data_IF_129689617365
#
_entry.id   IF_129689617365
#
_cell.length_a   1.000
_cell.length_b   1.000
_cell.length_c   1.000
_cell.angle_alpha   90.00
_cell.angle_beta   90.00
_cell.angle_gamma   90.00
#
_symmetry.space_group_name_H-M   'P 1'
#
loop_
_entity.id
_entity.type
_entity.pdbx_description
1 polymer ?
#
# COMPACT_ATOMS: atom_id res chain seq x y z
N UNK A 1 -5.86 -10.43 23.43
CA UNK A 1 -6.19 -10.26 22.38
C UNK A 1 -5.18 -9.78 21.54
N UNK A 2 -5.47 -9.98 20.38
CA UNK A 2 -4.14 -9.65 19.03
C UNK A 2 -4.14 -8.31 19.01
N UNK A 3 -2.98 -7.33 18.48
CA UNK A 3 -2.98 -6.20 18.20
C UNK A 3 -3.51 -5.69 17.19
N UNK A 4 -4.59 -4.98 16.72
CA UNK A 4 -4.49 -4.79 14.98
C UNK A 4 -3.70 -4.26 13.90
N UNK A 5 -3.38 -5.03 13.28
CA UNK A 5 -2.67 -4.06 12.09
C UNK A 5 -3.62 -3.86 10.77
N UNK A 6 -3.78 -2.81 10.35
CA UNK A 6 -4.41 -2.18 8.54
C UNK A 6 -2.90 -2.44 7.58
N UNK A 7 -3.47 -2.79 6.70
CA UNK A 7 -2.74 -3.20 5.53
C UNK A 7 -3.01 -2.90 4.51
N UNK A 8 -2.91 -1.96 3.38
CA UNK A 8 -3.24 -1.69 2.55
C UNK A 8 -2.67 -2.56 1.48
N UNK A 9 -3.40 -3.28 0.64
CA UNK A 9 -2.53 -4.39 -0.36
C UNK A 9 -3.14 -3.95 -2.28
N UNK A 10 -2.23 -3.66 -2.67
CA UNK A 10 -2.88 -3.36 -4.35
C UNK A 10 -1.67 -4.05 -4.80
N UNK A 11 -1.82 -5.44 -5.57
CA UNK A 11 -0.24 -5.86 -6.00
C UNK A 11 -0.67 -6.08 -7.54
N UNK A 12 0.19 -6.02 -8.26
CA UNK A 12 -0.26 -6.71 -9.94
C UNK A 12 0.28 -8.33 -9.97
N UNK A 13 1.36 -8.65 -9.37
CA UNK A 13 2.25 -9.82 -9.22
C UNK A 13 1.84 -10.53 -7.75
N UNK A 14 1.40 -11.55 -7.67
CA UNK A 14 0.34 -11.82 -6.49
C UNK A 14 1.27 -13.27 -5.96
N UNK A 15 2.56 -13.19 -6.21
CA UNK A 15 3.80 -14.38 -5.95
C UNK A 15 4.26 -13.99 -4.53
N UNK A 16 3.94 -14.95 -3.60
CA UNK A 16 4.47 -14.81 -1.96
C UNK A 16 3.26 -14.16 -1.26
N UNK A 17 2.05 -13.67 -1.62
CA UNK A 17 0.93 -12.83 -1.31
C UNK A 17 0.18 -13.17 0.06
N UNK A 18 0.26 -14.50 -0.26
CA UNK A 18 -0.76 -15.59 0.51
C UNK A 18 0.19 -15.92 2.06
N UNK A 19 1.16 -16.02 1.49
CA UNK A 19 2.11 -16.48 2.68
C UNK A 19 3.11 -15.06 3.47
N UNK A 20 2.65 -13.98 2.60
CA UNK A 20 3.03 -12.95 3.45
C UNK A 20 1.77 -12.96 4.39
N UNK A 21 0.29 -12.74 3.90
CA UNK A 21 -1.03 -12.39 4.54
C UNK A 21 -0.68 -13.32 5.57
N UNK A 22 -1.02 -14.54 5.44
CA UNK A 22 -1.05 -15.45 6.22
C UNK A 22 -0.02 -15.45 7.70
N UNK A 23 0.94 -15.55 7.35
CA UNK A 23 2.43 -14.54 8.47
C UNK A 23 1.66 -13.71 9.01
N UNK A 24 1.77 -12.56 8.91
CA UNK A 24 0.53 -11.30 9.41
C UNK A 24 -0.09 -11.87 10.10
N UNK A 25 -1.09 -12.75 9.67
CA UNK A 25 -2.62 -12.99 10.47
C UNK A 25 -2.17 -14.23 12.03
N UNK A 26 -1.03 -14.55 11.70
CA UNK A 26 -0.71 -15.80 13.17
C UNK A 26 -0.60 -14.61 13.83
N UNK A 27 0.14 -13.32 13.45
CA UNK A 27 0.41 -12.19 14.80
C UNK A 27 -0.30 -11.28 15.06
N UNK A 28 -1.74 -10.66 14.09
CA UNK A 28 -2.27 -9.30 14.27
C UNK A 28 -3.59 -10.02 13.87
N UNK A 29 -4.24 -8.85 14.50
CA UNK A 29 -5.76 -9.18 13.94
C UNK A 29 -6.15 -8.25 12.39
N UNK A 30 -5.72 -8.38 11.67
CA UNK A 30 -5.88 -8.37 10.29
C UNK A 30 -6.75 -7.22 9.69
N UNK A 31 -6.89 -5.86 9.37
CA UNK A 31 -7.85 -5.59 8.47
C UNK A 31 -6.94 -5.00 6.98
N UNK A 32 -7.64 -6.04 6.08
CA UNK A 32 -7.12 -5.79 4.84
C UNK A 32 -7.70 -5.09 4.02
N UNK A 33 -7.46 -3.81 3.51
CA UNK A 33 -7.94 -2.70 2.33
C UNK A 33 -7.01 -3.28 1.06
N UNK A 34 -8.19 -3.77 -0.02
CA UNK A 34 -7.48 -3.56 -1.47
C UNK A 34 -8.24 -3.23 -2.53
N UNK A 35 -7.90 -3.85 -3.63
CA UNK A 35 -8.69 -3.21 -4.96
C UNK A 35 -8.76 -4.70 -5.94
N UNK A 36 -9.56 -4.34 -6.95
CA UNK A 36 -10.02 -5.04 -8.18
C UNK A 36 -9.46 -6.46 -7.88
N UNK A 37 -8.32 -6.67 -8.87
CA UNK A 37 -7.82 -8.50 -8.88
C UNK A 37 -6.94 -8.89 -7.59
N UNK A 38 -6.70 -7.83 -6.81
CA UNK A 38 -6.10 -8.53 -5.77
C UNK A 38 -6.97 -8.58 -4.37
N UNK A 39 -7.45 -8.01 -4.58
CA UNK A 39 -8.63 -8.01 -3.82
C UNK A 39 -9.61 -9.36 -3.56
N UNK A 40 -10.61 -9.77 -4.82
CA UNK A 40 -10.32 -10.84 -5.69
C UNK A 40 -10.07 -12.13 -5.21
N UNK A 41 -8.32 -11.77 -5.67
CA UNK A 41 -7.26 -13.05 -4.94
C UNK A 41 -7.22 -13.47 -3.59
N UNK A 42 -7.61 -12.23 -2.93
CA UNK A 42 -7.81 -12.35 -1.23
C UNK A 42 -8.54 -13.40 -0.64
N UNK A 43 -10.01 -12.91 -1.47
CA UNK A 43 -11.08 -13.40 -0.88
C UNK A 43 -11.25 -15.02 -1.33
N UNK A 44 -10.89 -15.08 -2.47
CA UNK A 44 -10.88 -16.58 -2.85
C UNK A 44 -9.79 -17.40 -1.96
N UNK A 45 -8.64 -16.71 -1.35
CA UNK A 45 -7.76 -17.51 -0.57
C UNK A 45 -8.13 -17.36 0.81
N UNK A 46 -9.58 -16.84 1.27
CA UNK A 46 -10.40 -17.03 2.69
C UNK A 46 -9.63 -15.91 3.34
N UNK A 47 -9.63 -14.90 3.01
CA UNK A 47 -8.78 -13.72 3.70
C UNK A 47 -10.16 -12.42 3.38
N UNK A 48 -10.85 -11.99 4.72
CA UNK A 48 -11.76 -10.80 4.15
C UNK A 48 -11.10 -9.85 3.91
N UNK A 49 -11.51 -8.64 2.87
CA UNK A 49 -10.92 -7.63 2.22
C UNK A 49 -12.25 -6.78 2.31
N UNK A 50 -11.41 -5.67 3.20
CA UNK A 50 -12.63 -4.24 3.01
C UNK A 50 -12.32 -3.49 1.50
N UNK A 51 -12.81 -3.52 0.49
CA UNK A 51 -12.21 -3.02 -0.59
C UNK A 51 -12.41 -1.24 -0.53
N UNK A 52 -11.24 -0.89 -1.56
CA UNK A 52 -11.21 0.65 -1.44
C UNK A 52 -12.62 1.61 -1.78
N UNK A 53 -13.35 1.20 -2.15
CA UNK A 53 -14.95 2.15 -2.34
C UNK A 53 -15.27 2.19 -0.95
N UNK A 54 -15.73 1.07 -0.67
CA UNK A 54 -16.34 0.72 0.96
C UNK A 54 -15.66 1.45 1.74
N UNK A 55 -14.20 1.92 1.58
CA UNK A 55 -13.31 2.65 2.82
C UNK A 55 -13.65 4.18 2.17
N UNK A 56 -13.44 4.09 1.32
CA UNK A 56 -13.71 5.80 0.39
C UNK A 56 -15.13 6.52 0.53
N UNK A 57 -15.94 5.11 0.67
CA UNK A 57 -17.61 5.88 -0.06
C UNK A 57 -17.72 6.23 -1.56
N UNK A 58 -16.54 6.23 -2.08
CA UNK A 58 -16.24 6.73 -3.84
C UNK A 58 -16.22 5.36 -4.88
N UNK A 59 -17.66 5.41 -5.68
CA UNK A 59 -17.39 4.03 -6.59
C UNK A 59 -16.17 3.97 -7.45
N UNK A 60 -15.62 2.89 -8.23
CA UNK A 60 -15.04 3.21 -9.16
C UNK A 60 -15.43 3.93 -10.07
N UNK A 61 -14.35 4.55 -10.70
CA UNK A 61 -14.38 5.24 -11.70
C UNK A 61 -13.06 4.90 -13.25
N UNK A 62 -13.57 4.98 -14.28
CA UNK A 62 -12.59 5.61 -15.29
C UNK A 62 -11.96 4.13 -15.50
N UNK A 63 -12.37 3.00 -15.47
CA UNK A 63 -11.63 1.51 -15.11
C UNK A 63 -10.37 1.43 -14.33
N UNK A 64 -11.19 2.30 -13.04
CA UNK A 64 -10.09 1.71 -11.61
C UNK A 64 -8.97 2.80 -11.85
N UNK A 65 -8.45 3.55 -12.66
CA UNK A 65 -7.71 4.78 -13.05
C UNK A 65 -7.47 5.60 -11.79
N UNK A 66 -8.54 6.06 -10.74
CA UNK A 66 -8.30 6.93 -9.79
C UNK A 66 -9.13 6.17 -8.30
N UNK A 67 -8.87 4.68 -8.62
CA UNK A 67 -9.54 4.39 -7.17
C UNK A 67 -8.70 4.14 -6.04
N UNK A 68 -7.70 4.44 -6.15
CA UNK A 68 -6.91 4.67 -4.66
C UNK A 68 -6.22 6.21 -4.17
N UNK A 69 -6.54 7.42 -5.47
CA UNK A 69 -6.29 8.58 -5.18
C UNK A 69 -7.37 9.13 -4.59
N UNK A 70 -7.40 8.97 -3.39
CA UNK A 70 -8.61 9.34 -2.39
C UNK A 70 -8.40 9.96 -0.73
N UNK A 71 -8.71 10.71 -0.20
CA UNK A 71 -7.99 11.52 1.36
C UNK A 71 -7.90 10.62 2.49
N UNK A 72 -9.06 9.73 1.88
CA UNK A 72 -9.12 8.38 3.38
C UNK A 72 -8.42 7.37 3.50
N UNK A 73 -7.58 7.33 1.74
CA UNK A 73 -6.32 6.27 2.08
C UNK A 73 -5.17 6.95 2.47
N UNK A 74 -4.89 8.33 1.81
CA UNK A 74 -4.08 8.99 1.77
C UNK A 74 -3.64 9.66 3.22
N UNK A 75 -4.80 9.96 3.87
CA UNK A 75 -4.43 10.26 5.12
C UNK A 75 -4.41 9.03 6.23
N UNK A 76 -4.60 7.98 5.70
CA UNK A 76 -4.31 7.25 6.55
C UNK A 76 -2.74 6.63 6.73
N UNK A 77 -2.47 6.81 5.60
CA UNK A 77 -0.95 6.58 5.11
C UNK A 77 -0.19 7.90 5.51
N UNK A 78 -0.47 9.09 5.48
CA UNK A 78 0.25 10.06 5.93
C UNK A 78 0.94 10.96 7.21
N UNK A 79 -0.51 10.08 7.97
CA UNK A 79 -0.41 11.03 9.33
C UNK A 79 0.24 10.85 10.06
N UNK A 80 1.21 11.46 10.62
CA UNK A 80 2.19 11.04 11.95
C UNK A 80 1.05 11.02 13.09
N UNK A 81 1.51 9.99 13.46
CA UNK A 81 0.91 8.97 14.61
C UNK A 81 1.39 9.80 15.79
N UNK A 82 2.38 10.54 15.99
CA UNK A 82 2.71 10.93 16.89
C UNK A 82 2.31 12.59 17.22
N UNK A 83 1.47 13.10 15.87
CA UNK A 83 1.08 14.16 15.98
C UNK A 83 -0.46 14.35 16.30
N UNK A 84 -0.99 14.94 17.68
CA UNK A 84 -2.40 14.94 18.32
C UNK A 84 -3.15 15.52 17.38
N UNK A 85 -2.82 16.34 16.63
CA UNK A 85 -3.59 17.57 15.78
C UNK A 85 -4.27 16.50 14.54
N UNK A 86 -3.35 15.89 13.75
CA UNK A 86 -3.23 14.74 12.96
C UNK A 86 -4.09 14.00 12.93
N UNK A 87 -4.41 13.35 14.31
CA UNK A 87 -4.88 12.28 14.78
C UNK A 87 -6.63 12.39 15.35
N UNK A 88 -6.62 13.60 15.56
CA UNK A 88 -7.90 14.19 15.83
C UNK A 88 -8.69 14.97 14.77
N UNK A 89 -8.24 15.17 13.21
CA UNK A 89 -8.70 15.46 11.85
C UNK A 89 -9.03 13.77 11.69
N UNK A 90 -7.94 12.74 11.41
CA UNK A 90 -8.30 11.53 11.33
C UNK A 90 -9.69 11.14 12.16
N UNK A 91 -9.81 10.99 13.19
CA UNK A 91 -11.50 10.96 13.84
C UNK A 91 -11.93 11.65 13.65
N UNK A 92 -12.24 13.08 13.45
CA UNK A 92 -13.38 13.70 12.87
C UNK A 92 -13.87 13.57 11.56
N UNK A 93 -12.86 12.88 10.82
CA UNK A 93 -13.10 12.71 9.06
C UNK A 93 -13.83 11.13 9.00
N UNK A 94 -13.43 10.28 9.93
CA UNK A 94 -13.41 9.03 10.22
C UNK A 94 -12.34 8.28 9.42
N UNK A 95 -11.56 8.95 9.03
CA UNK A 95 -10.12 8.07 8.75
C UNK A 95 -9.41 7.03 9.23
N UNK A 96 -9.12 6.11 9.19
CA UNK A 96 -8.63 4.99 9.83
C UNK A 96 -7.00 4.98 9.41
N UNK A 97 -6.10 4.61 10.75
CA UNK A 97 -4.58 4.38 9.96
C UNK A 97 -4.39 3.59 9.36
N UNK A 98 -3.59 4.14 8.64
CA UNK A 98 -2.72 2.36 7.88
C UNK A 98 -1.77 1.99 7.95
N UNK A 99 -1.57 1.11 8.63
CA UNK A 99 0.02 0.33 8.83
C UNK A 99 1.22 0.02 8.42
N UNK A 100 0.85 -0.36 7.30
CA UNK A 100 1.64 -0.76 5.94
C UNK A 100 0.93 -1.15 4.55
N UNK A 101 1.56 -0.87 3.85
CA UNK A 101 1.03 -0.53 2.15
C UNK A 101 1.95 -1.77 1.48
N UNK A 102 1.71 -2.32 0.82
CA UNK A 102 2.15 -3.77 0.09
C UNK A 102 1.82 -3.50 -1.48
N UNK A 103 2.33 -2.86 -2.10
CA UNK A 103 2.21 -2.39 -3.49
C UNK A 103 3.51 -3.29 -4.42
N UNK A 104 3.33 -3.96 -5.68
CA UNK A 104 4.21 -3.88 -6.88
C UNK A 104 3.71 -3.25 -7.60
N UNK A 105 4.30 -2.75 -8.65
CA UNK A 105 3.82 -1.75 -10.03
C UNK A 105 3.63 -2.89 -10.85
N UNK A 106 2.73 -2.74 -12.05
CA UNK A 106 2.62 -3.29 -13.58
C UNK A 106 3.91 -3.23 -14.11
N UNK A 107 4.49 -4.16 -15.38
CA UNK A 107 5.17 -3.89 -16.20
C UNK A 107 5.04 -2.44 -16.73
N UNK A 108 5.88 -1.80 -16.95
CA UNK A 108 6.09 -0.16 -17.61
C UNK A 108 4.99 0.00 -18.80
N UNK A 109 4.75 -1.19 -19.64
CA UNK A 109 3.73 -0.73 -20.26
C UNK A 109 2.20 -0.73 -20.50
N UNK A 110 2.13 0.04 -18.99
CA UNK A 110 0.90 0.68 -18.32
C UNK A 110 1.37 1.50 -16.89
N UNK A 111 1.30 2.53 -17.50
CA UNK A 111 1.94 3.59 -16.19
C UNK A 111 0.78 3.98 -15.14
N UNK A 112 1.10 3.54 -13.98
CA UNK A 112 0.74 2.84 -13.16
C UNK A 112 0.80 4.43 -11.91
N UNK A 113 -0.26 4.90 -12.03
CA UNK A 113 -0.20 6.43 -11.03
C UNK A 113 -1.02 6.17 -9.70
N UNK A 114 -1.51 5.22 -9.12
CA UNK A 114 -2.17 5.05 -8.30
C UNK A 114 -1.02 4.32 -7.20
N UNK A 115 -0.33 3.18 -8.15
CA UNK A 115 0.70 2.23 -7.13
C UNK A 115 2.16 2.72 -7.00
N UNK A 116 1.92 3.89 -7.76
CA UNK A 116 3.44 4.65 -7.31
C UNK A 116 3.14 5.88 -6.39
N UNK A 117 2.16 6.13 -5.98
CA UNK A 117 1.62 7.13 -5.34
C UNK A 117 1.75 6.82 -3.90
N UNK A 118 0.91 5.51 -3.62
CA UNK A 118 1.11 4.43 -2.57
C UNK A 118 2.38 4.56 -2.44
N UNK A 119 3.17 3.87 -2.38
CA UNK A 119 4.00 3.26 -2.86
C UNK A 119 5.48 4.89 -2.17
N UNK A 120 5.13 5.77 -2.53
CA UNK A 120 5.60 7.33 -2.30
C UNK A 120 5.46 7.84 -0.85
N UNK A 121 4.39 7.57 -1.09
CA UNK A 121 3.41 8.55 0.87
C UNK A 121 3.69 7.17 1.91
N UNK A 122 3.72 5.46 1.67
CA UNK A 122 4.18 4.76 2.82
C UNK A 122 5.49 5.20 2.89
N UNK A 123 6.36 5.18 1.61
CA UNK A 123 8.14 5.67 2.00
C UNK A 123 8.40 6.68 3.07
N UNK A 124 7.47 7.86 2.38
CA UNK A 124 7.43 9.31 2.86
C UNK A 124 6.73 8.82 4.65
N UNK A 125 6.10 8.85 5.03
CA UNK A 125 5.72 7.65 6.79
C UNK A 125 6.47 6.75 7.16
N UNK A 126 7.59 6.55 6.51
CA UNK A 126 8.31 5.06 7.19
C UNK A 126 8.53 4.89 8.43
N UNK A 127 8.30 5.76 9.20
CA UNK A 127 8.67 5.65 10.81
C UNK A 127 7.29 5.37 11.34
N UNK A 128 5.82 5.41 10.42
CA UNK A 128 4.59 4.88 11.49
C UNK A 128 4.08 4.14 10.15
N UNK A 129 4.24 4.03 8.96
CA UNK A 129 3.69 2.88 8.11
C UNK A 129 4.62 2.00 7.41
N UNK A 130 4.59 0.87 7.17
CA UNK A 130 5.81 0.52 6.70
C UNK A 130 5.12 -0.01 4.90
N UNK A 131 6.35 0.16 4.11
CA UNK A 131 6.35 0.41 2.70
C UNK A 131 7.04 -1.55 2.32
N UNK A 132 6.17 -1.78 1.54
CA UNK A 132 6.77 -3.24 1.17
C UNK A 132 6.17 -3.40 -0.87
N UNK A 133 7.43 -2.54 -1.35
CA UNK A 133 7.18 -2.40 -2.93
C UNK A 133 7.95 -3.76 -3.60
N UNK A 134 8.54 -4.58 -3.11
CA UNK A 134 9.26 -5.99 -3.94
C UNK A 134 9.12 -7.19 -3.45
N UNK A 135 8.61 -8.00 -3.78
CA UNK A 135 8.55 -9.48 -3.22
C UNK A 135 9.44 -9.98 -2.65
N UNK A 136 10.79 -9.94 -3.34
CA UNK A 136 11.88 -10.38 -2.52
C UNK A 136 11.89 -9.92 -0.97
N UNK A 137 11.29 -8.79 -0.84
CA UNK A 137 11.27 -8.12 0.65
C UNK A 137 10.63 -8.80 1.69
N UNK A 138 9.04 -9.81 1.10
CA UNK A 138 8.14 -10.32 1.63
C UNK A 138 8.71 -10.51 2.75
N UNK A 139 9.48 -11.71 2.59
CA UNK A 139 9.84 -13.42 3.73
C UNK A 139 10.05 -12.08 4.98
N UNK A 140 11.19 -10.87 4.89
CA UNK A 140 11.77 -10.04 5.50
C UNK A 140 10.69 -8.80 6.63
N UNK A 141 9.65 -8.89 6.18
CA UNK A 141 8.73 -7.80 6.30
C UNK A 141 7.95 -8.72 7.72
N UNK A 142 7.66 -7.82 8.71
CA UNK A 142 7.01 -7.88 10.09
C UNK A 142 6.98 -6.55 10.41
N UNK A 143 5.71 -6.47 10.95
CA UNK A 143 5.28 -5.32 12.22
C UNK A 143 6.60 -4.66 13.10
N UNK A 144 7.74 -6.10 13.12
CA UNK A 144 8.58 -5.21 14.43
C UNK A 144 9.56 -4.95 13.61
N UNK A 145 9.67 -4.36 12.36
CA UNK A 145 11.39 -4.10 11.95
C UNK A 145 11.32 -2.31 12.45
N UNK A 146 12.94 -2.56 12.68
CA UNK A 146 13.65 -1.75 13.55
C UNK A 146 13.38 -0.39 12.67
N UNK A 147 13.73 0.77 13.05
CA UNK A 147 13.48 2.20 12.35
C UNK A 147 14.65 2.28 11.07
N UNK A 148 15.90 1.14 11.29
CA UNK A 148 16.66 1.58 9.99
C UNK A 148 16.37 0.63 9.34
N UNK A 149 15.53 -0.39 9.44
CA UNK A 149 15.12 -1.44 8.24
C UNK A 149 13.85 -0.70 7.70
N UNK A 150 12.85 -0.32 8.49
CA UNK A 150 11.42 0.60 7.78
C UNK A 150 12.31 2.05 6.65
N UNK A 151 13.48 2.57 7.49
CA UNK A 151 13.99 3.28 6.44
C UNK A 151 14.52 3.26 5.05
N UNK A 152 15.10 1.67 5.24
CA UNK A 152 15.87 1.29 3.96
C UNK A 152 14.78 0.91 3.01
N UNK A 153 13.54 -0.25 3.79
CA UNK A 153 12.73 -0.05 2.92
C UNK A 153 12.12 1.38 2.13
N UNK A 154 11.83 2.49 2.98
CA UNK A 154 11.71 3.54 2.14
C UNK A 154 12.41 3.61 0.77
N UNK A 155 13.70 3.81 1.23
CA UNK A 155 15.12 4.10 0.10
C UNK A 155 14.53 3.09 -0.93
N UNK A 156 14.54 1.74 -0.83
CA UNK A 156 14.42 0.75 -1.89
C UNK A 156 12.75 1.46 -2.97
N UNK A 157 11.64 1.73 -1.79
CA UNK A 157 10.61 2.17 -2.36
C UNK A 157 10.60 3.53 -3.40
N UNK A 158 11.36 4.58 -2.84
CA UNK A 158 11.75 5.77 -3.75
C UNK A 158 12.85 5.04 -5.02
N UNK A 159 14.01 4.31 -4.78
CA UNK A 159 14.41 3.87 -6.16
C UNK A 159 13.45 2.88 -6.65
N UNK A 160 12.35 2.21 -6.31
CA UNK A 160 11.96 1.28 -7.38
C UNK A 160 10.87 2.55 -8.54
N UNK A 161 10.41 3.56 -7.65
CA UNK A 161 9.57 4.26 -8.36
C UNK A 161 10.47 5.66 -9.26
N UNK A 162 11.35 5.96 -8.98
CA UNK A 162 12.25 6.59 -9.84
C UNK A 162 12.95 5.97 -10.90
N UNK A 163 13.42 4.31 -10.92
CA UNK A 163 13.52 3.62 -11.99
C UNK A 163 12.34 3.39 -13.01
N UNK A 164 11.18 3.05 -12.11
CA UNK A 164 9.81 3.30 -12.91
C UNK A 164 9.36 4.99 -14.11
N UNK A 165 9.73 5.80 -13.48
CA UNK A 165 9.80 7.27 -13.91
C UNK A 165 10.65 7.33 -15.29
N UNK A 166 11.85 7.03 -14.61
CA UNK A 166 13.30 6.54 -15.45
C UNK A 166 12.77 5.76 -17.21
N UNK A 167 12.22 4.15 -16.66
CA UNK A 167 11.69 3.90 -18.10
C UNK A 167 10.83 4.48 -18.83
N UNK A 168 9.53 5.06 -18.10
CA UNK A 168 8.46 6.13 -18.54
C UNK A 168 8.71 6.94 -19.71
N UNK A 169 9.89 7.83 -19.08
CA UNK A 169 10.32 9.33 -20.20
C UNK A 169 11.09 8.64 -20.95
N UNK A 170 12.08 7.23 -20.83
CA UNK A 170 12.14 6.99 -22.03
C UNK A 170 11.42 6.21 -23.28
N UNK A 171 10.35 5.89 -22.48
CA UNK A 171 9.34 5.03 -23.61
C UNK A 171 8.92 6.19 -24.51
N UNK A 172 8.18 7.10 -23.84
CA UNK A 172 7.72 8.28 -24.48
C UNK A 172 8.66 9.26 -25.13
N UNK A 173 9.71 8.90 -24.82
CA UNK A 173 10.92 9.90 -25.93
C UNK A 173 10.71 8.74 -27.19
N UNK A 174 10.57 8.03 -27.37
CA UNK A 174 10.78 6.65 -28.19
C UNK A 174 9.19 6.42 -29.12
N UNK A 175 8.36 6.69 -28.19
CA UNK A 175 7.20 6.54 -28.94
C UNK A 175 6.69 7.32 -29.72
N UNK A 176 6.54 7.17 -31.34
CA UNK A 176 6.05 7.47 -32.36
C UNK A 176 4.21 7.25 -32.83
#
# INVERSE_FOLDING_TARGET
>A
MLQTLTVLISVYDKTGLIELVKRLSRKFNLKIISTGGTAKYLNANGFEVMEVAQVTGFPEILNGRVKTLHPKIFGGILAEKNNRQHLRELKKLGIGPIDMVVVNLYPFEQIDIGGVTLLRAAAKSWRTTIVAGQIKDYASITKKLSLKQRRQLAAKAFRLTGQYDRLIAKYLSYAR
#
